data_IF_173703393087
#
_entry.id   IF_173703393087
#
_cell.length_a   1.000
_cell.length_b   1.000
_cell.length_c   1.000
_cell.angle_alpha   90.00
_cell.angle_beta   90.00
_cell.angle_gamma   90.00
#
_symmetry.space_group_name_H-M   'P 1'
#
loop_
_entity.id
_entity.type
_entity.pdbx_description
1 polymer ?
#
# COMPACT_ATOMS: atom_id res chain seq x y z
N UNK A 1 -18.61 1.62 1.72
CA UNK A 1 -17.06 1.44 1.96
C UNK A 1 -16.13 0.42 1.20
N UNK A 2 -16.47 -0.65 1.33
CA UNK A 2 -15.80 -1.63 0.21
C UNK A 2 -15.75 -1.63 -0.74
N UNK A 3 -16.50 -0.32 -1.55
CA UNK A 3 -16.43 -0.07 -3.46
C UNK A 3 -15.49 0.89 -2.92
N UNK A 4 -15.45 1.98 -2.02
CA UNK A 4 -14.21 3.04 -2.12
C UNK A 4 -12.83 2.10 -1.96
N UNK A 5 -12.23 1.58 -0.87
CA UNK A 5 -11.13 0.69 -0.64
C UNK A 5 -10.75 -0.22 -1.87
N UNK A 6 -11.75 -1.26 -2.58
CA UNK A 6 -11.56 -1.68 -3.77
C UNK A 6 -10.95 -0.54 -5.29
N UNK A 7 -11.47 0.46 -5.16
CA UNK A 7 -11.47 1.56 -5.98
C UNK A 7 -9.90 2.40 -5.92
N UNK A 8 -9.64 2.33 -4.56
CA UNK A 8 -8.28 3.08 -4.19
C UNK A 8 -6.79 2.27 -3.94
N UNK A 9 -7.03 1.22 -3.98
CA UNK A 9 -6.22 -0.54 -4.53
C UNK A 9 -5.89 -0.62 -6.10
N UNK A 10 -7.35 -0.70 -6.53
CA UNK A 10 -7.02 -0.19 -8.26
C UNK A 10 -6.22 0.61 -8.66
N UNK A 11 -6.50 1.63 -8.55
CA UNK A 11 -5.90 3.28 -8.02
C UNK A 11 -4.25 3.31 -7.96
N UNK A 12 -4.03 2.38 -6.60
CA UNK A 12 -2.61 2.65 -6.61
C UNK A 12 -1.76 1.52 -7.32
N UNK A 13 -2.32 0.26 -7.45
CA UNK A 13 -1.60 -0.72 -8.04
C UNK A 13 -1.35 -0.46 -10.08
N UNK A 14 -2.55 0.15 -10.32
CA UNK A 14 -2.00 0.46 -11.39
C UNK A 14 -1.25 1.90 -11.59
N UNK A 15 -1.27 2.92 -10.44
CA UNK A 15 0.20 4.02 -10.54
C UNK A 15 1.53 3.40 -10.27
N UNK A 16 1.15 2.36 -9.28
CA UNK A 16 2.76 1.43 -8.88
C UNK A 16 2.88 0.82 -10.54
N UNK A 17 2.23 0.10 -11.11
CA UNK A 17 2.89 -0.59 -11.85
C UNK A 17 3.17 0.07 -13.33
N UNK A 18 2.70 1.37 -13.33
CA UNK A 18 3.09 2.39 -14.57
C UNK A 18 4.80 2.91 -14.16
N UNK A 19 5.07 3.35 -12.99
CA UNK A 19 6.51 3.56 -11.76
C UNK A 19 7.02 2.50 -12.24
N UNK A 20 6.59 1.12 -11.91
CA UNK A 20 7.88 -0.21 -11.74
C UNK A 20 8.42 -0.04 -13.63
N UNK A 21 7.31 -0.47 -14.59
CA UNK A 21 7.40 -0.43 -15.83
C UNK A 21 7.85 0.70 -16.82
N UNK A 22 7.64 1.89 -16.58
CA UNK A 22 8.10 3.07 -16.90
C UNK A 22 9.60 3.70 -16.35
N UNK A 23 9.97 3.18 -15.07
CA UNK A 23 11.37 3.36 -14.62
C UNK A 23 12.25 2.22 -15.53
N UNK A 24 12.00 0.58 -15.22
CA UNK A 24 12.48 0.05 -15.99
C UNK A 24 12.88 0.25 -17.30
N UNK A 25 12.02 0.76 -18.25
CA UNK A 25 12.14 1.39 -19.96
C UNK A 25 12.88 2.27 -19.71
N UNK A 26 12.98 3.09 -19.02
CA UNK A 26 14.42 4.09 -18.78
C UNK A 26 15.47 3.96 -18.54
N UNK A 27 15.49 2.97 -17.59
CA UNK A 27 16.73 2.65 -17.24
C UNK A 27 17.86 2.19 -18.62
N UNK A 28 17.40 1.83 -19.47
CA UNK A 28 18.00 1.38 -21.06
C UNK A 28 18.11 2.81 -21.54
N UNK A 29 17.77 4.12 -21.47
CA UNK A 29 17.96 5.67 -21.95
C UNK A 29 19.00 6.21 -21.04
N UNK A 30 19.44 5.42 -19.37
CA UNK A 30 20.04 6.26 -19.19
C UNK A 30 21.41 6.21 -19.86
N UNK A 31 22.32 7.33 -18.92
CA UNK A 31 23.90 7.72 -19.80
C UNK A 31 24.35 6.29 -19.42
N UNK A 32 25.13 6.32 -20.03
CA UNK A 32 26.28 4.89 -19.69
C UNK A 32 25.93 3.20 -20.92
N UNK A 33 26.28 2.63 -20.21
CA UNK A 33 26.32 1.41 -20.90
C UNK A 33 25.06 0.76 -20.46
N UNK A 34 23.83 0.45 -21.19
CA UNK A 34 22.55 0.18 -21.08
C UNK A 34 22.92 -1.08 -20.25
N UNK A 35 23.47 -1.68 -20.67
CA UNK A 35 24.04 -3.49 -20.19
C UNK A 35 24.26 -3.20 -18.36
N UNK A 36 25.73 -2.53 -18.24
CA UNK A 36 25.63 -2.35 -16.71
C UNK A 36 24.45 -1.48 -15.91
N UNK A 37 23.79 -1.12 -16.40
CA UNK A 37 22.28 -0.11 -15.99
C UNK A 37 21.53 -0.83 -15.65
N UNK A 38 21.22 -1.83 -16.87
CA UNK A 38 20.57 -2.84 -16.40
C UNK A 38 20.65 -4.02 -15.30
N UNK A 39 22.20 -4.37 -15.25
CA UNK A 39 22.80 -5.19 -14.16
C UNK A 39 22.55 -4.65 -12.97
N UNK A 40 23.14 -3.61 -12.65
CA UNK A 40 22.70 -3.09 -11.52
C UNK A 40 21.35 -2.33 -11.07
N UNK A 41 20.23 -2.12 -11.70
CA UNK A 41 19.22 -2.26 -11.51
C UNK A 41 18.18 -4.10 -10.90
N UNK A 42 18.83 -5.19 -11.64
CA UNK A 42 18.65 -6.04 -11.76
C UNK A 42 18.72 -6.47 -10.08
N UNK A 43 20.17 -6.11 -10.00
CA UNK A 43 21.01 -6.39 -8.80
C UNK A 43 19.97 -5.48 -7.22
N UNK A 44 19.79 -5.17 -7.72
CA UNK A 44 18.89 -3.79 -6.66
C UNK A 44 17.52 -4.88 -6.38
N UNK A 45 17.42 -4.83 -7.59
CA UNK A 45 15.66 -5.70 -6.93
C UNK A 45 15.65 -6.69 -5.95
N UNK A 46 16.87 -7.43 -6.62
CA UNK A 46 17.23 -8.89 -5.40
C UNK A 46 17.57 -8.45 -4.05
N UNK A 47 17.90 -7.33 -3.80
CA UNK A 47 18.47 -6.81 -2.62
C UNK A 47 17.26 -6.29 -2.05
N UNK A 48 16.21 -5.46 -2.55
CA UNK A 48 14.83 -5.05 -2.35
C UNK A 48 13.99 -5.91 -2.07
N UNK A 49 14.29 -6.93 -2.13
CA UNK A 49 13.04 -8.08 -1.96
C UNK A 49 13.42 -8.66 -0.70
N UNK A 50 14.58 -8.99 -0.62
CA UNK A 50 15.33 -9.52 1.19
C UNK A 50 15.01 -8.23 2.05
N UNK A 51 15.22 -6.89 1.45
CA UNK A 51 14.73 -5.58 2.76
C UNK A 51 13.08 -6.16 2.83
N UNK A 52 12.27 -6.28 2.18
CA UNK A 52 10.81 -6.05 2.08
C UNK A 52 10.00 -7.20 3.14
N UNK A 53 11.09 -8.46 2.86
CA UNK A 53 11.06 -9.47 3.34
C UNK A 53 11.04 -9.22 5.18
N UNK A 54 12.03 -8.36 5.55
CA UNK A 54 12.58 -8.26 6.68
C UNK A 54 11.07 -7.08 7.44
N UNK A 55 11.17 -5.90 6.49
CA UNK A 55 10.22 -4.94 6.87
C UNK A 55 8.96 -5.34 7.08
N UNK A 56 8.47 -6.34 6.40
CA UNK A 56 7.15 -6.61 6.84
C UNK A 56 7.10 -7.16 7.82
N UNK A 57 8.30 -8.12 8.40
CA UNK A 57 7.93 -8.11 9.69
C UNK A 57 7.91 -7.64 10.82
N UNK A 58 8.43 -6.47 10.21
CA UNK A 58 8.74 -5.03 11.70
C UNK A 58 7.65 -4.60 12.06
N UNK A 59 7.35 -4.12 10.67
CA UNK A 59 6.45 -2.97 10.04
C UNK A 59 4.67 -3.15 9.91
N UNK A 60 4.36 -2.38 10.42
CA UNK A 60 2.54 -2.01 9.59
C UNK A 60 2.56 -1.93 8.09
N UNK A 61 1.81 -2.54 7.18
CA UNK A 61 1.97 -2.38 5.94
C UNK A 61 1.83 -1.63 5.34
N UNK A 62 0.68 -0.71 5.85
CA UNK A 62 0.38 0.42 4.90
C UNK A 62 1.17 1.65 4.96
N UNK A 63 2.16 1.67 6.52
CA UNK A 63 2.82 2.95 6.62
C UNK A 63 4.87 2.33 6.03
N UNK A 64 4.77 1.27 5.99
CA UNK A 64 5.67 0.71 4.70
C UNK A 64 5.34 1.03 3.12
N UNK A 65 4.29 1.11 2.97
CA UNK A 65 3.75 1.25 1.48
C UNK A 65 3.91 2.52 1.46
N UNK A 66 3.06 3.58 2.04
CA UNK A 66 3.37 4.31 1.87
C UNK A 66 5.14 5.59 1.94
N UNK A 67 5.10 5.24 2.93
CA UNK A 67 7.14 5.80 3.17
C UNK A 67 7.86 5.29 2.14
N UNK A 68 7.50 4.04 1.41
CA UNK A 68 8.27 3.54 -0.19
C UNK A 68 7.85 4.77 -0.69
N UNK A 69 6.46 4.84 -1.31
CA UNK A 69 5.84 5.43 -2.45
C UNK A 69 6.45 7.27 -2.39
N UNK A 70 5.85 7.99 -1.21
CA UNK A 70 6.79 8.79 -0.53
C UNK A 70 8.32 9.26 -0.73
N UNK A 71 9.07 8.09 -0.40
CA UNK A 71 10.55 8.02 -0.89
C UNK A 71 10.36 8.12 -2.16
N UNK A 72 10.10 7.25 -2.85
CA UNK A 72 10.34 7.14 -4.48
C UNK A 72 10.25 8.03 -5.00
N UNK A 73 8.85 9.09 -4.86
CA UNK A 73 8.13 10.05 -5.55
C UNK A 73 9.38 11.07 -5.23
N UNK A 74 9.85 11.86 -3.98
CA UNK A 74 10.34 12.85 -3.38
C UNK A 74 12.08 12.29 -4.02
N UNK A 75 12.51 11.43 -4.09
CA UNK A 75 13.83 11.26 -5.31
C UNK A 75 13.54 11.18 -6.48
N UNK A 76 12.72 11.12 -7.16
CA UNK A 76 12.81 11.34 -8.49
C UNK A 76 12.10 12.88 -8.88
N UNK A 77 11.65 13.05 -7.83
CA UNK A 77 11.40 14.84 -7.92
C UNK A 77 12.91 15.75 -8.20
N UNK A 78 13.26 14.86 -6.97
CA UNK A 78 14.68 15.92 -6.99
C UNK A 78 16.01 15.63 -8.22
N UNK A 79 15.52 14.76 -8.66
CA UNK A 79 16.01 14.91 -9.97
C UNK A 79 16.38 15.99 -11.02
N UNK A 80 15.17 16.85 -11.23
CA UNK A 80 15.25 18.01 -11.59
C UNK A 80 15.93 18.87 -11.09
N UNK A 81 16.68 18.71 -9.72
CA UNK A 81 17.63 19.86 -8.93
C UNK A 81 18.96 19.66 -9.20
N UNK A 82 19.50 18.32 -9.77
CA UNK A 82 20.59 17.43 -10.21
C UNK A 82 21.42 18.28 -11.71
N UNK A 83 22.04 18.76 -11.74
CA UNK A 83 22.49 19.22 -12.97
C UNK A 83 23.01 18.29 -13.86
N UNK A 84 22.55 18.56 -15.05
CA UNK A 84 23.71 17.35 -16.00
C UNK A 84 24.86 16.73 -16.21
N UNK A 85 25.63 18.17 -15.30
CA UNK A 85 27.04 17.81 -15.52
C UNK A 85 27.42 16.31 -14.20
N UNK A 86 26.37 16.10 -13.37
CA UNK A 86 26.16 14.83 -12.30
C UNK A 86 25.55 13.37 -12.76
N UNK A 87 25.88 13.15 -14.29
CA UNK A 87 25.30 12.22 -14.36
C UNK A 87 25.01 11.14 -13.37
N UNK A 88 26.72 10.86 -12.53
CA UNK A 88 26.88 9.62 -11.50
C UNK A 88 25.20 10.13 -10.60
N UNK A 89 25.23 10.93 -10.36
CA UNK A 89 23.84 11.29 -8.88
C UNK A 89 22.56 10.95 -9.51
N UNK A 90 22.54 11.52 -10.80
CA UNK A 90 21.17 11.13 -11.22
C UNK A 90 20.81 9.85 -11.41
N UNK A 91 21.56 8.81 -11.34
CA UNK A 91 21.50 7.44 -11.95
C UNK A 91 21.51 6.98 -10.05
N UNK A 92 22.15 7.37 -9.42
CA UNK A 92 22.01 6.54 -7.75
C UNK A 92 20.73 7.31 -7.35
N UNK A 93 20.08 8.60 -7.86
CA UNK A 93 18.86 9.09 -7.56
C UNK A 93 17.35 7.95 -8.05
N UNK A 94 17.87 7.64 -9.45
CA UNK A 94 16.66 7.19 -10.33
C UNK A 94 16.92 5.67 -9.43
N UNK A 95 17.78 5.08 -9.22
CA UNK A 95 17.88 3.62 -8.57
C UNK A 95 17.36 3.21 -7.50
N UNK A 96 17.58 4.37 -6.58
CA UNK A 96 16.57 4.70 -5.10
C UNK A 96 15.03 4.54 -5.45
N UNK A 97 14.58 5.51 -6.62
CA UNK A 97 13.68 5.81 -6.79
C UNK A 97 13.04 4.34 -7.44
N UNK A 98 13.51 3.74 -7.81
CA UNK A 98 13.19 2.54 -8.40
C UNK A 98 13.50 1.49 -7.46
N UNK A 99 14.29 0.84 -6.60
CA UNK A 99 14.34 0.02 -5.39
C UNK A 99 12.99 0.45 -4.38
N UNK A 100 12.05 1.71 -3.86
CA UNK A 100 11.25 2.09 -3.84
C UNK A 100 9.57 1.75 -4.29
N UNK A 101 9.52 1.75 -5.01
CA UNK A 101 8.81 1.47 -6.27
C UNK A 101 8.24 -0.05 -6.29
N UNK A 102 9.70 -0.54 -6.43
CA UNK A 102 9.63 -2.16 -6.21
C UNK A 102 9.11 -2.92 -4.96
N UNK A 103 9.42 -2.41 -3.87
CA UNK A 103 9.40 -2.25 -2.76
C UNK A 103 7.90 -2.25 -2.57
N UNK A 104 7.42 -1.22 -2.97
CA UNK A 104 5.79 -1.31 -3.11
C UNK A 104 4.70 -1.68 -3.99
N UNK A 105 5.31 -2.20 -5.04
CA UNK A 105 4.86 -3.28 -5.97
C UNK A 105 4.86 -4.54 -5.06
N UNK A 106 5.71 -5.17 -4.19
CA UNK A 106 5.57 -6.34 -3.35
C UNK A 106 5.15 -6.16 -2.47
N UNK A 107 4.93 -5.23 -1.85
CA UNK A 107 3.74 -5.11 -0.51
C UNK A 107 2.13 -5.22 -1.12
N UNK A 108 2.08 -4.41 -1.71
CA UNK A 108 0.54 -4.01 -2.30
C UNK A 108 0.12 -5.34 -2.92
N UNK A 109 0.78 -6.25 -3.61
CA UNK A 109 0.74 -7.62 -3.77
C UNK A 109 0.11 -8.34 -2.96
N UNK A 110 0.73 -8.47 -1.95
CA UNK A 110 0.73 -9.22 -0.32
C UNK A 110 -0.91 -8.71 0.38
N UNK A 111 -0.52 -7.58 0.32
CA UNK A 111 -1.81 -6.96 1.04
C UNK A 111 -2.74 -6.82 0.25
N UNK A 112 -3.12 -6.92 -1.08
CA UNK A 112 -3.86 -7.28 -1.79
C UNK A 112 -4.56 -8.64 -1.18
N UNK A 113 -4.27 -9.12 -1.30
CA UNK A 113 -4.29 -11.13 -1.01
C UNK A 113 -5.27 -10.78 0.23
N UNK A 114 -4.31 -10.20 1.37
CA UNK A 114 -4.63 -10.21 2.81
C UNK A 114 -6.29 -9.50 2.83
N UNK A 115 -6.73 -8.36 1.83
CA UNK A 115 -7.59 -7.50 2.26
C UNK A 115 -8.76 -8.29 1.51
N UNK A 116 -8.74 -9.18 0.66
CA UNK A 116 -9.98 -9.94 -0.06
C UNK A 116 -10.29 -11.75 1.00
N UNK A 117 -11.52 -11.55 0.56
CA UNK A 117 -11.45 -12.85 1.74
C UNK A 117 -11.76 -14.31 0.26
N UNK A 118 -10.98 -15.30 1.27
CA UNK A 118 -10.63 -16.52 0.11
C UNK A 118 -11.61 -16.52 -0.82
N UNK A 119 -12.94 -16.91 -0.19
CA UNK A 119 -14.02 -16.38 -1.30
C UNK A 119 -14.11 -15.64 -2.62
N UNK A 120 -13.32 -14.17 -2.42
CA UNK A 120 -13.33 -13.34 -3.69
C UNK A 120 -11.96 -13.10 -4.20
N UNK A 121 -11.40 -13.85 -3.28
CA UNK A 121 -9.53 -12.83 -3.74
C UNK A 121 -9.23 -13.38 -4.88
N UNK A 122 -9.35 -14.56 -5.74
CA UNK A 122 -9.04 -14.53 -7.00
C UNK A 122 -9.68 -13.75 -7.91
N UNK A 123 -11.13 -13.49 -7.83
CA UNK A 123 -11.51 -12.21 -8.42
C UNK A 123 -11.04 -10.76 -8.05
N UNK A 124 -11.04 -10.30 -7.14
CA UNK A 124 -10.51 -9.09 -6.49
C UNK A 124 -9.11 -9.10 -7.25
N UNK A 125 -7.82 -10.31 -7.20
CA UNK A 125 -6.60 -10.10 -7.28
C UNK A 125 -6.66 -10.18 -9.14
N UNK A 126 -7.34 -11.09 -9.67
CA UNK A 126 -7.96 -11.08 -11.32
C UNK A 126 -7.90 -9.41 -11.77
N UNK A 127 -9.17 -8.66 -11.01
CA UNK A 127 -9.52 -7.38 -11.12
C UNK A 127 -8.05 -6.54 -11.19
N UNK A 128 -7.72 -6.25 -10.10
CA UNK A 128 -6.47 -5.85 -10.36
C UNK A 128 -5.01 -5.62 -11.14
N UNK A 129 -5.33 -7.03 -11.20
CA UNK A 129 -4.00 -7.45 -12.33
C UNK A 129 -4.48 -6.96 -13.57
N UNK A 130 -5.74 -6.81 -14.17
CA UNK A 130 -6.25 -5.95 -15.30
C UNK A 130 -5.84 -4.69 -15.46
N UNK A 131 -6.36 -3.95 -14.06
CA UNK A 131 -5.72 -2.54 -13.68
C UNK A 131 -3.69 -2.61 -13.78
N UNK A 132 -3.40 -3.76 -13.66
CA UNK A 132 -1.33 -3.65 -13.88
C UNK A 132 -1.62 -3.54 -15.04
N UNK A 133 -2.14 -4.09 -16.05
CA UNK A 133 -2.03 -4.65 -17.57
C UNK A 133 -2.37 -3.30 -17.95
N UNK A 134 -3.38 -2.35 -17.43
CA UNK A 134 -3.40 -1.02 -18.68
C UNK A 134 -2.59 0.04 -17.98
N UNK A 135 -1.84 -0.23 -16.75
CA UNK A 135 -0.35 0.62 -16.02
C UNK A 135 0.45 0.02 -17.40
N UNK A 136 0.96 -1.11 -17.57
CA UNK A 136 1.76 -1.97 -18.24
C UNK A 136 1.89 -0.92 -19.82
N UNK A 137 0.74 -1.23 -20.38
CA UNK A 137 0.17 -0.48 -21.69
C UNK A 137 0.62 0.80 -21.95
N UNK A 138 0.61 1.93 -20.58
CA UNK A 138 0.56 3.22 -20.54
C UNK A 138 2.32 3.58 -20.17
N UNK A 139 3.03 2.69 -19.68
CA UNK A 139 4.31 2.26 -19.09
C UNK A 139 5.51 3.08 -21.01
N UNK A 140 5.53 2.80 -21.95
CA UNK A 140 6.06 2.82 -22.97
C UNK A 140 6.07 4.16 -23.12
N UNK A 141 4.62 4.60 -23.32
CA UNK A 141 4.37 6.48 -23.33
C UNK A 141 5.52 6.89 -22.62
N UNK A 142 5.69 6.59 -21.22
CA UNK A 142 7.02 7.45 -20.35
C UNK A 142 8.29 7.55 -20.99
N UNK A 143 8.36 5.96 -21.89
CA UNK A 143 9.97 5.98 -22.44
C UNK A 143 9.73 6.64 -23.67
N UNK A 144 8.83 6.78 -24.27
CA UNK A 144 8.39 8.30 -25.47
C UNK A 144 8.93 9.42 -25.49
N UNK A 145 8.65 9.62 -23.65
CA UNK A 145 8.48 10.78 -23.45
C UNK A 145 10.09 12.28 -23.02
N UNK A 146 10.99 10.67 -22.97
CA UNK A 146 12.83 10.83 -23.12
C UNK A 146 12.76 11.78 -24.34
N UNK A 147 12.58 11.34 -25.53
CA UNK A 147 13.19 11.84 -26.85
C UNK A 147 12.69 13.48 -26.75
N UNK A 148 11.50 13.95 -25.79
CA UNK A 148 11.05 15.19 -25.89
C UNK A 148 12.29 15.75 -25.20
N UNK A 149 12.11 15.33 -23.85
CA UNK A 149 12.80 15.99 -22.51
C UNK A 149 13.35 15.11 -21.24
N UNK A 150 14.25 14.86 -20.87
CA UNK A 150 15.37 13.40 -20.23
C UNK A 150 14.52 13.96 -19.25
N UNK A 151 14.21 14.97 -18.53
CA UNK A 151 13.77 15.23 -17.14
C UNK A 151 11.99 14.85 -16.87
N UNK A 152 11.46 15.15 -17.59
CA UNK A 152 9.74 14.89 -17.85
C UNK A 152 9.35 13.94 -17.60
N UNK A 153 9.81 12.60 -18.13
CA UNK A 153 8.95 11.14 -17.35
C UNK A 153 9.25 11.29 -15.60
N UNK A 154 10.59 11.73 -15.31
CA UNK A 154 10.36 11.29 -14.16
C UNK A 154 9.60 12.28 -13.26
N UNK A 155 9.26 13.75 -13.66
CA UNK A 155 8.63 14.67 -12.76
C UNK A 155 7.42 14.22 -12.67
N UNK A 156 7.06 13.53 -13.98
CA UNK A 156 5.27 12.75 -13.91
C UNK A 156 5.27 11.43 -13.51
N UNK A 157 6.35 10.61 -13.11
CA UNK A 157 5.96 9.68 -12.67
C UNK A 157 6.48 9.71 -10.64
N UNK A 158 7.03 10.96 -10.53
CA UNK A 158 7.42 10.81 -9.25
C UNK A 158 6.24 11.71 -8.50
N UNK A 159 5.22 12.62 -9.20
CA UNK A 159 4.35 13.15 -8.76
C UNK A 159 3.37 11.44 -8.41
N UNK A 160 3.21 11.15 -9.91
CA UNK A 160 1.90 9.72 -9.43
C UNK A 160 2.18 9.17 -8.21
N UNK A 161 3.72 8.83 -8.23
CA UNK A 161 4.14 8.02 -6.59
C UNK A 161 3.38 8.67 -5.42
N UNK A 162 3.69 10.28 -5.41
CA UNK A 162 3.08 10.97 -4.18
C UNK A 162 1.78 10.77 -4.09
N UNK A 163 0.67 10.50 -5.35
CA UNK A 163 -0.66 10.82 -5.53
C UNK A 163 -1.12 9.35 -4.70
N UNK A 164 -0.52 8.09 -5.34
CA UNK A 164 -0.41 6.50 -5.00
C UNK A 164 -0.42 6.46 -3.23
N UNK A 165 0.82 7.39 -2.92
CA UNK A 165 1.13 7.21 -1.23
C UNK A 165 0.53 8.02 -0.76
N UNK A 166 -0.65 8.69 -1.23
CA UNK A 166 -1.53 9.51 -0.18
C UNK A 166 -3.10 8.98 -0.60
N UNK A 167 -3.16 8.16 -1.55
CA UNK A 167 -4.13 6.89 -1.68
C UNK A 167 -3.68 5.63 -0.82
N UNK A 168 -2.75 5.29 -0.67
CA UNK A 168 -2.02 4.12 0.21
C UNK A 168 -2.42 4.41 1.51
N UNK A 169 -2.38 5.76 2.25
CA UNK A 169 -2.69 6.00 3.86
C UNK A 169 -4.55 5.94 3.65
N UNK A 170 -5.35 5.83 3.20
CA UNK A 170 -6.46 5.96 2.67
C UNK A 170 -6.84 4.11 3.33
N UNK A 171 -6.17 3.49 2.95
CA UNK A 171 -6.22 1.75 3.48
C UNK A 171 -6.34 1.35 4.68
N UNK A 172 -6.84 0.56 5.16
CA UNK A 172 -6.80 0.02 6.89
C UNK A 172 -5.42 -0.67 7.01
N UNK A 173 -5.56 -0.78 8.17
CA UNK A 173 -4.25 -1.66 8.53
C UNK A 173 -4.61 -3.21 8.67
N UNK A 174 -3.62 -3.96 7.83
CA UNK A 174 -4.02 -5.92 7.50
C UNK A 174 -3.03 -5.96 8.94
N UNK A 175 -1.85 -5.92 9.61
CA UNK A 175 -1.75 -6.60 10.29
C UNK A 175 -2.32 -6.96 11.65
N UNK A 176 -2.04 -8.03 12.07
CA UNK A 176 -2.37 -8.73 13.43
C UNK A 176 -4.09 -9.14 13.35
N UNK A 177 -4.60 -8.82 11.86
CA UNK A 177 -6.06 -9.11 12.34
C UNK A 177 -6.18 -11.17 11.44
N UNK A 178 -7.14 -11.56 11.96
CA UNK A 178 -7.12 -12.72 11.18
C UNK A 178 -8.15 -12.77 10.04
N UNK A 179 -7.07 -13.45 8.91
CA UNK A 179 -7.36 -13.69 7.80
C UNK A 179 -9.05 -13.65 7.40
N UNK A 180 -9.93 -12.66 6.61
CA UNK A 180 -11.33 -12.88 6.65
C UNK A 180 -11.67 -13.74 5.87
N UNK A 181 -12.07 -15.06 6.23
CA UNK A 181 -12.97 -16.47 5.77
C UNK A 181 -14.60 -15.75 4.91
N UNK A 182 -15.04 -14.73 5.92
CA UNK A 182 -16.32 -14.62 4.88
C UNK A 182 -16.09 -12.87 5.14
N UNK A 183 -17.00 -12.69 4.55
CA UNK A 183 -17.38 -11.26 3.57
C UNK A 183 -17.91 -10.58 4.61
N UNK A 184 -19.06 -10.96 5.66
CA UNK A 184 -19.26 -10.44 6.74
C UNK A 184 -18.36 -9.84 7.75
N UNK A 185 -17.19 -10.49 8.04
CA UNK A 185 -16.11 -9.77 8.56
C UNK A 185 -14.71 -8.61 7.89
N UNK A 186 -14.96 -9.02 7.05
CA UNK A 186 -14.48 -7.63 6.40
C UNK A 186 -15.05 -6.40 6.27
N UNK A 187 -16.58 -6.77 6.59
CA UNK A 187 -17.24 -5.30 6.46
C UNK A 187 -17.40 -4.54 7.57
N UNK A 188 -16.95 -5.55 9.13
CA UNK A 188 -16.74 -4.82 10.26
C UNK A 188 -15.86 -4.40 10.65
N UNK A 189 -14.65 -5.11 10.25
CA UNK A 189 -13.21 -4.29 10.18
C UNK A 189 -12.64 -3.35 9.62
N UNK A 190 -13.59 -3.13 8.25
CA UNK A 190 -13.48 -1.68 7.63
C UNK A 190 -14.41 -0.83 8.23
N UNK A 191 -15.45 -0.78 8.88
CA UNK A 191 -16.45 0.16 9.21
C UNK A 191 -16.13 0.42 10.77
N UNK A 192 -15.47 -0.56 11.41
CA UNK A 192 -14.65 -0.03 12.87
C UNK A 192 -13.33 1.01 12.43
N UNK A 193 -12.37 0.54 11.38
CA UNK A 193 -11.40 1.34 11.42
C UNK A 193 -12.10 2.91 10.91
N UNK A 194 -13.06 2.80 10.16
CA UNK A 194 -13.73 4.72 9.60
C UNK A 194 -13.66 4.87 10.37
N UNK A 195 -14.64 4.22 11.48
CA UNK A 195 -15.02 5.11 12.76
C UNK A 195 -13.97 5.78 13.29
N UNK A 196 -13.02 4.65 13.85
CA UNK A 196 -11.50 4.73 14.35
C UNK A 196 -11.19 6.57 14.25
N UNK A 197 -10.99 6.20 12.65
CA UNK A 197 -10.08 7.24 11.59
C UNK A 197 -10.88 8.27 11.85
N UNK A 198 -12.12 9.00 12.04
CA UNK A 198 -13.05 9.78 11.86
C UNK A 198 -12.58 10.33 13.77
N UNK A 199 -12.95 9.43 14.52
CA UNK A 199 -12.79 9.83 15.74
C UNK A 199 -11.65 10.04 16.75
N UNK A 200 -10.68 9.79 15.58
CA UNK A 200 -9.23 10.26 16.34
C UNK A 200 -8.89 9.22 17.75
N UNK A 201 -9.58 7.81 17.57
CA UNK A 201 -9.44 7.41 18.96
C UNK A 201 -7.86 6.10 18.28
N UNK A 202 -7.09 6.18 19.10
CA UNK A 202 -5.99 4.82 19.09
C UNK A 202 -6.42 3.59 19.04
N UNK A 203 -5.61 2.83 17.65
CA UNK A 203 -6.44 1.36 17.11
C UNK A 203 -6.40 0.79 18.64
N UNK A 204 -5.72 0.63 19.30
CA UNK A 204 -5.59 0.12 20.46
C UNK A 204 -6.76 -0.13 21.51
N UNK A 205 -8.07 1.19 21.42
CA UNK A 205 -9.18 1.47 22.59
C UNK A 205 -9.92 -0.01 21.79
N UNK A 206 -9.95 -0.01 20.37
CA UNK A 206 -11.07 -0.81 19.57
C UNK A 206 -10.76 -2.87 19.61
N UNK A 207 -9.92 -3.23 19.66
CA UNK A 207 -9.34 -4.43 19.63
C UNK A 207 -10.59 -5.02 21.31
N UNK A 208 -10.51 -4.56 21.97
CA UNK A 208 -11.47 -4.90 23.49
C UNK A 208 -12.98 -4.55 22.89
N UNK A 209 -13.24 -3.76 22.18
CA UNK A 209 -14.96 -3.75 22.36
C UNK A 209 -15.15 -4.57 20.79
N UNK A 210 -14.22 -5.25 20.14
CA UNK A 210 -14.58 -5.91 18.78
C UNK A 210 -14.66 -7.31 19.54
N UNK A 211 -13.85 -8.00 20.15
CA UNK A 211 -13.62 -9.35 20.95
C UNK A 211 -15.07 -9.24 21.80
N UNK A 212 -15.09 -8.45 22.39
CA UNK A 212 -16.14 -8.46 23.55
C UNK A 212 -17.03 -8.73 22.52
N UNK A 213 -18.04 -8.39 21.67
CA UNK A 213 -18.99 -7.70 20.43
C UNK A 213 -18.94 -9.37 19.52
N UNK A 214 -17.93 -9.64 19.36
CA UNK A 214 -17.59 -11.18 18.42
C UNK A 214 -18.23 -12.27 19.17
N UNK A 215 -17.85 -12.16 21.08
CA UNK A 215 -18.34 -13.32 21.30
C UNK A 215 -19.65 -13.22 21.89
N UNK A 216 -20.69 -12.14 21.27
CA UNK A 216 -22.15 -11.97 21.42
C UNK A 216 -22.20 -12.94 20.11
N UNK A 217 -21.83 -12.79 18.81
CA UNK A 217 -22.03 -13.43 17.60
C UNK A 217 -21.99 -14.85 17.34
N UNK A 218 -21.78 -15.28 18.27
CA UNK A 218 -21.54 -17.26 18.26
C UNK A 218 -23.00 -17.68 18.32
N UNK A 219 -23.25 -18.55 17.07
CA UNK A 219 -24.50 -18.90 17.27
C UNK A 219 -24.66 -20.54 17.44
N UNK A 220 -24.56 -19.93 19.13
CA UNK A 220 -24.72 -21.50 19.92
C UNK A 220 -25.40 -20.96 21.29
N UNK A 221 -26.29 -20.00 21.41
CA UNK A 221 -26.98 -20.04 22.74
C UNK A 221 -28.53 -19.31 21.92
N UNK A 222 -29.81 -19.89 21.68
CA UNK A 222 -30.76 -19.49 21.62
C UNK A 222 -31.97 -19.24 23.04
N UNK A 223 -31.66 -17.95 23.15
CA UNK A 223 -32.28 -17.45 24.36
C UNK A 223 -32.77 -16.13 24.90
N UNK A 224 -33.42 -15.77 25.51
CA UNK A 224 -33.75 -14.38 25.70
C UNK A 224 -33.31 -13.08 25.27
N UNK A 225 -35.07 -12.85 24.48
CA UNK A 225 -35.37 -11.29 23.86
C UNK A 225 -35.32 -10.61 25.76
N UNK A 226 -34.68 -9.52 26.00
CA UNK A 226 -35.03 -8.20 26.76
C UNK A 226 -34.48 -6.73 26.26
N UNK A 227 -35.61 -5.72 26.36
CA UNK A 227 -35.00 -4.71 25.66
C UNK A 227 -34.30 -3.47 26.09
N UNK A 228 -33.91 -2.93 24.80
CA UNK A 228 -33.19 -1.37 24.29
C UNK A 228 -33.06 -0.58 26.04
N UNK A 229 -32.68 0.27 27.07
CA UNK A 229 -32.79 1.48 27.26
C UNK A 229 -31.73 1.89 27.58
N UNK A 230 -31.54 3.45 27.48
CA UNK A 230 -30.23 4.23 27.63
C UNK A 230 -28.96 4.36 28.21
N UNK A 231 -28.31 5.09 27.89
CA UNK A 231 -26.96 5.48 28.47
C UNK A 231 -26.96 6.51 29.81
N UNK A 232 -26.14 6.04 30.77
CA UNK A 232 -25.83 6.46 31.81
C UNK A 232 -24.42 6.09 32.52
N UNK A 233 -23.34 6.54 32.00
CA UNK A 233 -22.61 7.42 33.55
C UNK A 233 -21.25 6.07 33.82
N UNK A 234 -20.51 5.94 33.63
CA UNK A 234 -19.46 5.72 34.80
C UNK A 234 -19.43 4.35 35.64
N UNK A 235 -18.46 3.80 35.78
CA UNK A 235 -17.74 3.62 36.79
C UNK A 235 -16.12 2.62 36.86
N UNK A 236 -15.00 3.24 37.23
CA UNK A 236 -13.50 2.59 37.26
C UNK A 236 -14.22 1.91 38.80
N UNK A 237 -14.02 0.89 39.25
CA UNK A 237 -14.49 0.32 40.58
C UNK A 237 -13.39 -0.98 40.62
N UNK A 238 -11.97 -0.67 41.24
CA UNK A 238 -10.96 -2.11 41.24
C UNK A 238 -11.73 -2.12 42.96
N UNK A 239 -12.15 -3.36 42.39
CA UNK A 239 -12.27 -3.88 44.15
C UNK A 239 -11.53 -4.58 44.90
N UNK A 240 -10.48 -4.00 45.28
CA UNK A 240 -9.40 -4.37 46.00
C UNK A 240 -9.40 -6.03 46.82
N UNK A 241 -8.45 -7.00 46.45
CA UNK A 241 -8.52 -8.56 47.58
C UNK A 241 -8.04 -7.06 49.15
N UNK A 242 -8.58 -7.90 50.25
CA UNK A 242 -9.38 -9.21 50.44
C UNK A 242 -10.46 -8.81 51.10
#
# INVERSE_FOLDING_TARGET
MLRVLNNSIFFCRMIITIGYYGLSFNMANLHGDPYINCFISAATEIVVYVMCWWFMHTTPRRIVTASMLFLSGSVLLLVQCVPKTLRIMTIIFVMIGKSGVTAAFTIIYIYSAELYPTVVRNMGLGACSMASRIGSMIAPYFAYLVMYDEVLPFMLMGTLMLTAGMFSLMLPETRDHPLPEMIQQTQSINCCWFSARLSGLRPSTIQTTVLQNSNIFSPASTAELQPIAPASTLAYDCTELP
#
